data_IF_841963063538
#
_entry.id   IF_841963063538
#
_cell.length_a   1.000
_cell.length_b   1.000
_cell.length_c   1.000
_cell.angle_alpha   90.00
_cell.angle_beta   90.00
_cell.angle_gamma   90.00
#
_symmetry.space_group_name_H-M   'P 1'
#
loop_
_entity.id
_entity.type
_entity.pdbx_description
1 polymer ?
#
# COMPACT_ATOMS: atom_id res chain seq x y z
N UNK A 1 -67.61 71.61 85.87
CA UNK A 1 -66.26 72.08 85.13
C UNK A 1 -65.37 71.42 85.01
N UNK A 2 -64.45 71.49 84.26
CA UNK A 2 -63.53 70.51 84.28
C UNK A 2 -62.21 71.29 84.59
N UNK A 3 -61.61 70.86 85.60
CA UNK A 3 -60.32 71.58 86.38
C UNK A 3 -59.57 71.87 84.92
N UNK A 4 -59.03 73.88 84.40
CA UNK A 4 -58.44 73.77 84.00
C UNK A 4 -56.96 73.36 83.98
N UNK A 5 -56.52 73.17 85.11
CA UNK A 5 -55.36 72.26 85.43
C UNK A 5 -55.14 70.16 84.77
N UNK A 6 -56.52 69.64 85.05
CA UNK A 6 -56.63 68.54 84.62
C UNK A 6 -56.31 68.46 82.89
N UNK A 7 -57.38 69.28 82.09
CA UNK A 7 -56.80 69.32 80.99
C UNK A 7 -55.17 69.92 80.40
N UNK A 8 -54.53 70.79 81.21
CA UNK A 8 -53.40 71.16 80.93
C UNK A 8 -52.36 69.76 81.47
N UNK A 9 -52.84 69.32 82.04
CA UNK A 9 -51.98 67.04 82.51
C UNK A 9 -52.41 66.47 81.62
N UNK A 10 -53.46 66.05 81.11
CA UNK A 10 -53.74 65.56 79.95
C UNK A 10 -52.93 65.61 78.53
N UNK A 11 -52.68 67.09 78.58
CA UNK A 11 -52.69 67.62 76.86
C UNK A 11 -50.77 67.84 76.99
N UNK A 12 -50.23 67.57 78.07
CA UNK A 12 -49.39 67.68 78.83
C UNK A 12 -48.20 66.02 79.15
N UNK A 13 -48.90 64.97 78.93
CA UNK A 13 -49.04 63.64 78.86
C UNK A 13 -49.06 63.34 77.90
N UNK A 14 -49.89 63.66 76.58
CA UNK A 14 -50.14 62.92 75.09
C UNK A 14 -49.16 63.73 74.44
N UNK A 15 -48.69 65.21 74.86
CA UNK A 15 -47.39 65.76 74.16
C UNK A 15 -45.86 65.10 74.25
N UNK A 16 -45.92 64.58 75.73
CA UNK A 16 -44.52 63.66 76.29
C UNK A 16 -44.85 62.27 75.44
N UNK A 17 -45.97 61.57 75.19
CA UNK A 17 -46.33 60.28 74.26
C UNK A 17 -45.83 60.50 73.28
N UNK A 18 -46.28 61.52 72.12
CA UNK A 18 -46.00 61.78 70.80
C UNK A 18 -44.17 62.29 70.73
N UNK A 19 -43.91 63.08 71.71
CA UNK A 19 -42.42 62.82 71.37
C UNK A 19 -41.72 61.92 71.57
N UNK A 20 -41.91 61.19 71.79
CA UNK A 20 -41.53 59.52 72.62
C UNK A 20 -41.93 58.65 71.07
N UNK A 21 -43.05 58.38 70.85
CA UNK A 21 -43.21 58.16 69.62
C UNK A 21 -42.49 58.82 68.31
N UNK A 22 -42.26 59.84 68.19
CA UNK A 22 -42.04 60.92 67.34
C UNK A 22 -39.96 60.17 67.49
N UNK A 23 -39.59 60.53 68.15
CA UNK A 23 -37.97 59.99 68.45
C UNK A 23 -38.09 58.24 67.90
N UNK A 24 -38.88 57.74 69.01
CA UNK A 24 -38.84 55.58 68.21
C UNK A 24 -38.91 55.39 66.71
N UNK A 25 -39.44 56.85 65.67
CA UNK A 25 -39.55 56.85 64.42
C UNK A 25 -38.41 57.22 63.80
N UNK A 26 -37.77 58.34 64.53
CA UNK A 26 -36.17 58.16 64.19
C UNK A 26 -35.29 57.47 64.53
N UNK A 27 -35.69 56.69 65.21
CA UNK A 27 -34.35 55.64 65.55
C UNK A 27 -35.08 54.82 64.24
N UNK A 28 -36.39 54.26 64.23
CA UNK A 28 -36.57 53.53 62.88
C UNK A 28 -36.13 53.50 61.89
N UNK A 29 -35.96 54.70 61.12
CA UNK A 29 -36.42 55.33 60.15
C UNK A 29 -34.68 55.43 59.55
N UNK A 30 -33.68 55.58 60.87
CA UNK A 30 -32.21 55.65 60.89
C UNK A 30 -32.14 54.22 60.68
N UNK A 31 -32.77 52.80 61.14
CA UNK A 31 -32.01 51.74 61.09
C UNK A 31 -32.37 51.31 60.13
N UNK A 32 -33.75 51.69 59.04
CA UNK A 32 -34.27 51.31 57.78
C UNK A 32 -33.31 52.15 56.82
N UNK A 33 -32.59 53.45 56.92
CA UNK A 33 -31.33 54.01 56.22
C UNK A 33 -29.97 52.85 55.55
N UNK A 34 -30.05 52.93 56.83
CA UNK A 34 -28.61 51.71 57.24
C UNK A 34 -29.10 50.37 56.76
N UNK A 35 -30.52 50.01 56.64
CA UNK A 35 -30.39 48.88 55.88
C UNK A 35 -30.72 48.89 54.25
N UNK A 36 -31.02 49.85 54.11
CA UNK A 36 -30.81 50.20 52.36
C UNK A 36 -30.00 49.88 52.07
N UNK A 37 -28.94 51.13 52.48
CA UNK A 37 -27.66 51.37 51.87
C UNK A 37 -26.45 49.94 52.08
N UNK A 38 -27.09 49.10 53.38
CA UNK A 38 -27.14 47.43 53.20
C UNK A 38 -27.29 46.77 52.14
N UNK A 39 -28.13 46.96 51.28
CA UNK A 39 -29.08 46.37 50.55
C UNK A 39 -28.32 46.67 49.00
N UNK A 40 -28.20 48.39 49.00
CA UNK A 40 -27.46 48.87 47.51
C UNK A 40 -26.07 48.26 47.52
N UNK A 41 -25.50 48.17 48.73
CA UNK A 41 -23.67 47.87 48.79
C UNK A 41 -23.86 46.41 47.92
N UNK A 42 -24.91 45.53 48.35
CA UNK A 42 -24.86 43.72 48.55
C UNK A 42 -25.45 43.62 46.61
N UNK A 43 -26.32 44.58 45.95
CA UNK A 43 -26.84 44.51 44.48
C UNK A 43 -25.65 45.52 43.65
N UNK A 44 -25.00 46.03 44.48
CA UNK A 44 -23.55 46.30 43.73
C UNK A 44 -22.75 45.71 43.85
N UNK A 45 -22.34 45.12 45.04
CA UNK A 45 -21.36 43.90 44.62
C UNK A 45 -21.46 42.56 43.76
N UNK A 46 -22.65 42.15 43.95
CA UNK A 46 -23.55 41.51 43.12
C UNK A 46 -23.87 41.79 41.29
N UNK A 47 -23.58 42.87 41.15
CA UNK A 47 -23.32 43.01 40.10
C UNK A 47 -22.12 43.15 39.46
N UNK A 48 -20.79 43.38 40.06
CA UNK A 48 -19.38 43.38 39.75
C UNK A 48 -19.29 42.15 40.06
N UNK A 49 -19.69 41.18 40.79
CA UNK A 49 -19.22 39.92 40.42
C UNK A 49 -19.92 39.16 40.00
N UNK A 50 -20.83 39.42 38.70
CA UNK A 50 -21.63 38.67 37.95
C UNK A 50 -21.00 39.60 36.26
N UNK A 51 -20.23 40.46 36.59
CA UNK A 51 -19.42 41.52 35.56
C UNK A 51 -17.92 40.50 35.39
N UNK A 52 -17.99 40.41 36.53
CA UNK A 52 -16.35 39.53 36.37
C UNK A 52 -16.80 37.92 36.20
N UNK A 53 -17.57 37.16 36.18
CA UNK A 53 -17.98 36.23 35.96
C UNK A 53 -17.90 36.21 34.52
N UNK A 54 -18.86 36.96 34.19
CA UNK A 54 -18.90 37.19 32.65
C UNK A 54 -17.70 37.67 31.66
N UNK A 55 -16.92 37.95 32.24
CA UNK A 55 -14.99 38.29 31.59
C UNK A 55 -14.09 37.05 31.65
N UNK A 56 -14.81 36.51 33.10
CA UNK A 56 -14.30 35.20 33.38
C UNK A 56 -14.38 33.99 31.75
N UNK A 57 -15.83 33.81 31.95
CA UNK A 57 -16.50 32.70 30.78
C UNK A 57 -16.17 33.27 29.96
N UNK A 58 -16.31 34.66 28.85
CA UNK A 58 -15.87 35.26 27.60
C UNK A 58 -14.56 34.90 27.43
N UNK A 59 -13.62 34.76 28.63
CA UNK A 59 -12.11 34.86 28.64
C UNK A 59 -12.08 32.93 28.38
N UNK A 60 -12.65 32.28 28.74
CA UNK A 60 -12.84 30.88 28.89
C UNK A 60 -13.54 30.45 27.89
N UNK A 61 -14.74 30.89 27.03
CA UNK A 61 -15.14 30.31 25.90
C UNK A 61 -14.08 31.15 24.93
N UNK A 62 -13.79 32.18 24.76
CA UNK A 62 -12.40 32.35 23.83
C UNK A 62 -10.71 31.34 23.85
N UNK A 63 -10.86 30.87 24.88
CA UNK A 63 -9.84 29.79 24.93
C UNK A 63 -10.13 28.77 24.48
N UNK A 64 -11.33 28.29 24.55
CA UNK A 64 -12.11 27.42 23.87
C UNK A 64 -12.69 27.11 22.75
N UNK A 65 -12.78 28.56 21.66
CA UNK A 65 -12.97 28.85 20.47
C UNK A 65 -11.53 29.01 19.95
N UNK A 66 -10.66 29.38 20.59
CA UNK A 66 -8.95 29.04 20.09
C UNK A 66 -8.47 28.08 19.97
N UNK A 67 -9.19 27.15 20.62
CA UNK A 67 -8.79 25.23 20.67
C UNK A 67 -9.65 24.73 20.14
N UNK A 68 -10.82 25.32 19.74
CA UNK A 68 -11.50 24.46 18.36
C UNK A 68 -11.09 25.51 16.80
N UNK A 69 -10.48 26.01 16.94
CA UNK A 69 -9.64 26.39 15.90
C UNK A 69 -8.43 26.00 15.72
N UNK A 70 -8.01 25.00 16.23
CA UNK A 70 -7.13 23.74 15.77
C UNK A 70 -7.47 23.08 15.20
N UNK A 71 -7.31 22.91 13.37
CA UNK A 71 -8.09 22.01 12.78
C UNK A 71 -7.52 20.40 13.83
N UNK A 72 -8.80 20.05 14.13
CA UNK A 72 -8.49 18.64 14.20
C UNK A 72 -7.34 17.76 13.35
N UNK A 73 -6.31 17.58 13.60
CA UNK A 73 -5.84 16.74 12.78
C UNK A 73 -6.46 15.82 12.16
N UNK A 74 -6.80 15.23 10.87
CA UNK A 74 -7.36 14.27 10.59
C UNK A 74 -6.96 12.88 11.35
N UNK A 75 -7.44 11.35 11.23
CA UNK A 75 -6.98 10.82 11.89
C UNK A 75 -5.79 10.55 10.78
N UNK A 76 -5.50 10.69 9.63
CA UNK A 76 -5.03 10.12 8.54
C UNK A 76 -3.39 10.70 8.50
N UNK A 77 -4.03 12.17 9.06
CA UNK A 77 -2.71 13.35 9.46
C UNK A 77 -1.77 13.14 10.97
N UNK A 78 -2.58 12.54 11.59
CA UNK A 78 -1.84 11.88 12.71
C UNK A 78 -1.18 10.57 12.47
N UNK A 79 -2.15 9.84 11.69
CA UNK A 79 -1.29 8.69 11.23
C UNK A 79 0.19 9.11 10.56
N UNK A 80 0.25 10.17 9.38
CA UNK A 80 1.06 10.23 8.55
C UNK A 80 2.25 10.79 9.68
N UNK A 81 1.82 11.78 10.72
CA UNK A 81 2.91 12.04 11.83
C UNK A 81 3.32 11.09 12.36
N UNK A 82 3.10 9.87 12.82
CA UNK A 82 3.78 8.78 13.31
C UNK A 82 3.72 7.65 12.75
N UNK A 83 3.93 7.60 11.24
CA UNK A 83 4.26 6.97 10.22
C UNK A 83 6.27 7.55 10.15
N UNK A 84 6.21 8.92 10.15
CA UNK A 84 6.88 9.65 9.71
C UNK A 84 8.16 9.86 11.77
N UNK A 85 7.53 9.91 12.83
CA UNK A 85 8.23 10.06 13.69
C UNK A 85 9.08 8.60 14.17
N UNK A 86 8.23 7.73 13.73
CA UNK A 86 8.53 5.82 13.45
C UNK A 86 9.96 5.48 12.49
N UNK A 87 9.75 6.35 11.34
CA UNK A 87 10.71 6.59 10.17
C UNK A 87 12.26 7.42 10.97
N UNK A 88 11.70 8.35 11.61
CA UNK A 88 12.82 9.38 11.99
C UNK A 88 13.90 8.62 13.16
N UNK A 89 12.98 7.91 13.99
CA UNK A 89 13.04 6.65 15.17
C UNK A 89 13.96 5.81 14.94
N UNK A 90 13.80 5.04 13.57
CA UNK A 90 14.43 3.82 13.06
C UNK A 90 15.76 4.00 12.32
N UNK A 91 15.88 5.65 11.75
CA UNK A 91 17.34 6.39 11.62
C UNK A 91 17.90 6.65 12.30
N UNK A 92 17.84 7.03 13.66
CA UNK A 92 18.20 7.38 14.72
C UNK A 92 18.51 6.10 15.08
N UNK A 93 18.76 4.76 14.64
CA UNK A 93 19.34 3.28 15.07
C UNK A 93 20.64 2.99 14.51
N UNK A 94 20.92 4.57 13.21
CA UNK A 94 21.70 3.95 12.06
C UNK A 94 21.42 3.12 11.52
N UNK A 95 20.52 2.81 11.08
CA UNK A 95 20.39 1.36 9.88
C UNK A 95 20.85 1.32 8.71
N UNK A 96 21.17 0.56 8.34
CA UNK A 96 22.22 0.15 7.08
C UNK A 96 21.62 -0.13 6.01
N UNK A 97 20.06 -0.28 6.27
CA UNK A 97 19.30 -0.71 4.80
C UNK A 97 17.30 0.35 5.05
N UNK A 98 16.56 0.12 4.29
CA UNK A 98 15.66 0.41 4.34
C UNK A 98 14.85 -0.09 5.67
N UNK A 99 13.97 0.87 6.63
CA UNK A 99 12.87 0.33 7.41
C UNK A 99 11.91 -0.93 7.12
N UNK A 100 11.36 -0.76 6.19
CA UNK A 100 10.67 -2.06 5.38
C UNK A 100 11.78 -3.47 5.30
N UNK A 101 13.04 -3.06 5.59
CA UNK A 101 13.75 -4.94 5.41
C UNK A 101 14.14 -4.67 6.57
N UNK A 102 14.19 -4.03 7.86
CA UNK A 102 14.41 -4.77 8.85
C UNK A 102 13.67 -5.19 10.09
N UNK A 103 12.38 -5.74 9.21
CA UNK A 103 11.70 -6.86 9.88
C UNK A 103 12.38 -7.92 9.68
N UNK A 104 12.85 -8.12 9.12
CA UNK A 104 13.95 -9.69 9.04
C UNK A 104 14.00 -9.87 10.29
N UNK A 105 14.40 -11.21 10.35
CA UNK A 105 15.09 -11.44 12.22
C UNK A 105 16.50 -11.42 12.38
N UNK A 106 17.07 -11.04 10.94
CA UNK A 106 18.37 -10.63 10.98
C UNK A 106 18.86 -9.80 11.37
N UNK A 107 17.63 -8.26 11.75
CA UNK A 107 18.30 -7.26 12.14
C UNK A 107 18.07 -6.90 13.93
N UNK A 108 18.92 -5.88 14.60
CA UNK A 108 18.49 -5.75 15.84
C UNK A 108 17.17 -5.33 16.13
N UNK A 109 17.10 -6.00 17.55
CA UNK A 109 15.56 -5.92 17.75
C UNK A 109 14.96 -4.30 17.97
N UNK A 110 15.81 -3.51 17.90
CA UNK A 110 15.45 -1.99 18.03
C UNK A 110 14.70 -1.61 16.82
N UNK A 111 15.31 -1.91 15.97
CA UNK A 111 15.34 -1.73 14.20
C UNK A 111 14.07 -2.66 13.75
N UNK A 112 13.91 -3.97 14.50
CA UNK A 112 12.58 -4.38 14.22
C UNK A 112 11.26 -4.35 14.69
N UNK A 113 11.62 -3.94 16.15
CA UNK A 113 10.50 -2.69 16.14
C UNK A 113 9.68 -1.76 15.71
N UNK A 114 10.88 -1.24 15.39
CA UNK A 114 10.91 0.05 14.35
C UNK A 114 10.07 -0.19 13.33
N UNK A 115 10.70 -0.87 12.58
CA UNK A 115 10.16 -1.82 11.41
C UNK A 115 9.00 -2.15 11.26
N UNK A 116 8.66 -3.02 12.33
CA UNK A 116 6.96 -3.22 12.82
C UNK A 116 5.77 -2.79 12.88
N UNK A 117 6.13 -2.06 13.79
CA UNK A 117 5.98 -0.05 14.06
C UNK A 117 5.09 0.33 12.85
N UNK A 118 5.68 0.41 11.94
CA UNK A 118 5.89 1.37 10.84
C UNK A 118 5.29 0.11 10.06
N UNK A 119 5.33 -1.17 9.78
CA UNK A 119 3.88 -1.72 9.05
C UNK A 119 3.09 -1.78 9.23
N UNK A 120 2.86 -1.92 10.78
CA UNK A 120 1.17 -1.63 11.43
C UNK A 120 0.81 -0.63 10.85
N UNK A 121 1.40 0.62 11.27
CA UNK A 121 0.81 1.75 10.85
C UNK A 121 0.59 2.23 9.37
N UNK A 122 1.06 1.60 8.40
CA UNK A 122 0.69 1.76 7.11
C UNK A 122 -0.30 0.79 6.97
N UNK A 123 -0.39 -0.41 7.43
CA UNK A 123 -1.64 -1.45 7.45
C UNK A 123 -2.85 -0.60 7.82
N UNK A 124 -2.96 0.45 8.90
CA UNK A 124 -4.09 0.93 9.50
C UNK A 124 -3.98 2.38 8.37
N UNK A 125 -2.94 3.13 8.21
CA UNK A 125 -3.46 4.37 6.98
C UNK A 125 -3.99 3.05 5.64
N UNK A 126 -3.91 2.37 5.10
CA UNK A 126 -4.39 1.63 4.07
C UNK A 126 -5.72 1.22 4.21
N UNK A 127 -5.96 0.67 5.38
CA UNK A 127 -7.14 0.17 5.88
C UNK A 127 -8.09 1.32 5.95
N UNK A 128 -8.23 2.48 6.36
CA UNK A 128 -8.49 3.75 6.49
C UNK A 128 -8.69 4.16 5.04
N UNK A 129 -7.94 4.37 3.80
CA UNK A 129 -8.58 4.66 2.74
C UNK A 129 -9.23 3.81 1.66
N UNK A 130 -9.24 2.50 2.51
CA UNK A 130 -10.35 1.43 1.81
C UNK A 130 -11.83 1.43 2.51
N UNK A 131 -11.48 2.18 4.05
CA UNK A 131 -13.03 2.08 4.51
C UNK A 131 -13.64 3.06 4.41
N UNK A 132 -13.62 4.24 3.90
CA UNK A 132 -14.10 5.26 3.17
C UNK A 132 -14.04 6.49 4.49
N UNK A 133 -14.68 7.61 4.24
CA UNK A 133 -14.70 9.11 5.39
C UNK A 133 -14.69 8.68 7.03
N UNK A 134 -15.04 7.51 7.02
CA UNK A 134 -15.27 7.49 8.89
C UNK A 134 -14.98 6.13 9.44
N UNK A 135 -14.54 5.38 8.30
CA UNK A 135 -14.13 3.69 8.75
C UNK A 135 -13.00 3.11 8.65
N UNK A 136 -12.20 1.99 8.97
CA UNK A 136 -11.13 1.41 8.82
C UNK A 136 -11.97 0.33 8.38
N UNK A 137 -11.42 -0.37 7.00
CA UNK A 137 -11.75 -1.47 6.21
C UNK A 137 -11.42 -2.74 7.13
N UNK A 138 -11.83 -3.35 7.88
CA UNK A 138 -11.13 -4.25 8.72
C UNK A 138 -10.94 -5.36 8.12
N UNK A 139 -11.32 -5.89 6.91
CA UNK A 139 -10.89 -6.71 5.55
C UNK A 139 -9.27 -6.72 5.31
N UNK A 140 -8.98 -5.19 4.93
CA UNK A 140 -7.52 -4.68 4.23
C UNK A 140 -6.89 -4.62 5.45
N UNK A 141 -7.46 -4.34 6.93
CA UNK A 141 -6.26 -4.36 7.88
C UNK A 141 -6.06 -5.53 8.45
N UNK A 142 -6.92 -6.78 8.12
CA UNK A 142 -6.77 -8.19 8.56
C UNK A 142 -5.67 -9.01 7.86
N UNK A 143 -5.86 -8.47 6.23
CA UNK A 143 -4.92 -8.89 5.05
C UNK A 143 -4.20 -8.79 5.31
N UNK A 144 -3.57 -7.35 6.06
CA UNK A 144 -2.22 -7.02 5.56
C UNK A 144 -1.34 -7.16 7.18
N UNK A 145 -2.41 -7.51 7.76
CA UNK A 145 -1.39 -8.39 9.60
C UNK A 145 -1.43 -9.77 9.37
N UNK A 146 -2.16 -10.62 8.48
CA UNK A 146 -2.11 -12.05 8.34
C UNK A 146 -0.57 -11.59 7.13
N UNK A 147 -0.19 -10.80 6.30
CA UNK A 147 0.98 -10.73 5.62
C UNK A 147 2.22 -10.31 6.47
N UNK A 148 2.31 -9.60 7.48
CA UNK A 148 2.93 -9.23 8.63
C UNK A 148 3.47 -10.57 9.49
N UNK A 149 1.99 -11.50 9.59
CA UNK A 149 2.14 -12.75 10.58
C UNK A 149 3.20 -13.68 9.67
N UNK A 150 2.53 -13.67 8.96
CA UNK A 150 3.30 -15.17 7.41
C UNK A 150 4.95 -14.67 7.58
N UNK A 151 4.85 -13.61 7.29
CA UNK A 151 6.52 -13.31 6.94
C UNK A 151 7.24 -13.50 8.02
N UNK A 152 6.48 -13.52 9.55
CA UNK A 152 7.95 -13.67 11.20
C UNK A 152 7.44 -15.40 11.19
N UNK A 153 6.29 -16.15 10.67
CA UNK A 153 6.17 -17.58 10.79
C UNK A 153 7.11 -18.49 9.88
N UNK A 154 7.29 -17.96 8.45
CA UNK A 154 8.36 -18.07 7.65
C UNK A 154 9.51 -17.72 8.11
N UNK A 155 10.15 -16.49 8.33
CA UNK A 155 11.36 -16.15 8.95
C UNK A 155 11.66 -17.06 10.42
N UNK A 156 10.74 -17.01 10.99
CA UNK A 156 11.00 -17.94 12.17
C UNK A 156 11.11 -19.89 12.35
N UNK A 157 10.96 -20.48 11.19
CA UNK A 157 11.38 -21.72 10.79
C UNK A 157 13.18 -21.78 10.91
N UNK A 158 13.71 -22.21 11.61
CA UNK A 158 15.14 -22.17 12.16
C UNK A 158 15.62 -23.07 10.62
N UNK A 159 16.21 -21.88 9.63
CA UNK A 159 17.23 -22.52 9.07
C UNK A 159 18.31 -22.83 10.03
N UNK A 160 18.66 -24.05 10.55
CA UNK A 160 20.01 -24.91 11.02
C UNK A 160 20.27 -24.59 9.78
N UNK A 161 21.64 -23.52 9.50
CA UNK A 161 22.63 -23.94 8.86
C UNK A 161 23.52 -25.14 9.30
N UNK A 162 23.90 -25.87 8.48
CA UNK A 162 24.20 -27.30 8.91
C UNK A 162 25.95 -26.66 9.00
N UNK A 163 26.61 -26.91 10.30
CA UNK A 163 27.96 -27.25 10.29
C UNK A 163 28.32 -28.61 9.39
N UNK A 164 29.37 -27.76 9.07
CA UNK A 164 29.94 -28.99 8.30
C UNK A 164 29.79 -30.58 8.60
N UNK A 165 28.66 -31.61 8.89
CA UNK A 165 28.91 -32.76 8.92
C UNK A 165 28.87 -33.22 7.41
N UNK A 166 29.68 -33.38 6.75
CA UNK A 166 29.38 -34.66 5.11
C UNK A 166 28.44 -35.55 5.91
N UNK A 167 27.37 -35.89 5.09
CA UNK A 167 26.04 -36.52 4.74
C UNK A 167 25.05 -36.50 5.17
N UNK A 168 24.52 -35.45 4.77
CA UNK A 168 22.83 -35.37 4.88
C UNK A 168 22.33 -35.19 3.87
N UNK A 169 21.45 -36.11 3.73
CA UNK A 169 20.63 -36.08 2.02
C UNK A 169 20.28 -34.99 1.18
N UNK A 170 20.35 -35.35 -0.24
CA UNK A 170 20.38 -34.27 -1.50
C UNK A 170 18.65 -33.70 -1.54
N UNK A 171 17.89 -34.85 -1.15
CA UNK A 171 16.32 -34.48 -0.45
C UNK A 171 15.81 -33.60 0.06
N UNK A 172 16.42 -33.03 1.03
CA UNK A 172 16.31 -31.95 2.17
C UNK A 172 16.50 -30.49 1.67
N UNK A 173 17.47 -29.93 0.88
CA UNK A 173 17.99 -29.10 -0.11
C UNK A 173 16.82 -29.04 -1.24
N UNK A 174 16.80 -29.71 -1.93
CA UNK A 174 15.39 -29.83 -3.40
C UNK A 174 14.31 -29.31 -2.59
N UNK A 175 13.79 -30.10 -1.44
CA UNK A 175 12.61 -29.52 -0.25
C UNK A 175 12.26 -27.96 -0.45
N UNK A 176 13.74 -27.60 0.51
CA UNK A 176 14.01 -25.79 0.50
C UNK A 176 13.74 -25.20 -0.83
N UNK A 177 14.66 -25.74 -2.21
CA UNK A 177 14.60 -25.19 -3.62
C UNK A 177 12.88 -24.86 -4.14
N UNK A 178 12.45 -26.23 -3.63
CA UNK A 178 10.82 -26.26 -4.27
C UNK A 178 10.15 -25.27 -3.40
N UNK A 179 10.04 -25.15 -2.37
CA UNK A 179 8.96 -24.13 -1.31
C UNK A 179 9.92 -23.43 -1.99
N UNK A 180 10.89 -22.63 -2.27
CA UNK A 180 11.48 -21.26 -2.65
C UNK A 180 10.72 -20.87 -3.50
N UNK A 181 10.90 -21.72 -5.08
CA UNK A 181 10.06 -22.04 -6.12
C UNK A 181 9.27 -21.58 -6.29
N UNK A 182 8.04 -22.22 -5.18
CA UNK A 182 6.63 -21.94 -5.14
C UNK A 182 6.32 -20.68 -4.74
N UNK A 183 7.16 -20.33 -3.89
CA UNK A 183 6.80 -18.98 -3.51
C UNK A 183 7.34 -17.47 -4.38
N UNK A 184 8.42 -18.11 -5.28
CA UNK A 184 8.72 -17.07 -6.33
C UNK A 184 7.41 -17.12 -7.45
N UNK A 185 7.08 -18.27 -8.09
CA UNK A 185 6.09 -18.32 -8.41
C UNK A 185 4.55 -17.47 -7.59
N UNK A 186 4.15 -17.79 -6.80
CA UNK A 186 3.71 -17.13 -6.01
C UNK A 186 3.57 -15.44 -6.43
N UNK A 187 4.76 -14.79 -5.83
CA UNK A 187 5.08 -14.09 -6.26
C UNK A 187 4.69 -13.46 -7.99
N UNK A 188 5.72 -14.22 -8.55
CA UNK A 188 5.24 -14.10 -10.23
C UNK A 188 3.41 -13.75 -10.60
N UNK A 189 2.89 -14.50 -10.37
CA UNK A 189 1.14 -14.52 -10.30
C UNK A 189 0.54 -13.14 -9.71
N UNK A 190 1.18 -12.93 -8.68
CA UNK A 190 0.53 -11.68 -8.00
C UNK A 190 1.09 -10.19 -8.59
N UNK A 191 2.51 -10.14 -9.08
CA UNK A 191 3.23 -9.21 -9.89
C UNK A 191 1.77 -9.42 -11.19
N UNK A 192 2.08 -10.98 -11.97
CA UNK A 192 1.12 -10.43 -13.25
C UNK A 192 -0.56 -10.25 -12.80
N UNK A 193 -1.45 -10.76 -11.83
CA UNK A 193 -2.68 -9.88 -11.28
C UNK A 193 -2.87 -8.54 -11.00
N UNK A 194 -1.60 -8.04 -10.31
CA UNK A 194 -1.22 -6.99 -10.28
C UNK A 194 -0.83 -5.94 -11.52
N UNK A 195 -0.10 -6.16 -12.55
CA UNK A 195 0.05 -5.46 -13.25
C UNK A 195 -1.54 -5.63 -14.44
N UNK A 196 -2.41 -6.73 -14.40
CA UNK A 196 -3.60 -6.52 -15.44
C UNK A 196 -4.64 -6.06 -14.61
N UNK A 197 -4.00 -5.73 -13.12
CA UNK A 197 -5.20 -4.87 -12.96
C UNK A 197 -4.92 -3.65 -12.71
N UNK A 198 -3.68 -3.04 -12.77
CA UNK A 198 -3.03 -1.91 -12.90
C UNK A 198 -3.03 -1.52 -14.32
N UNK A 199 -3.26 -1.92 -15.69
CA UNK A 199 -3.42 -2.13 -16.67
C UNK A 199 -4.83 -1.83 -17.18
N UNK A 200 -5.58 -2.60 -16.40
CA UNK A 200 -7.03 -2.50 -16.65
C UNK A 200 -8.10 -1.12 -15.69
N UNK A 201 -7.12 -0.74 -14.74
CA UNK A 201 -7.78 0.43 -14.27
C UNK A 201 -6.59 1.60 -15.05
N UNK A 202 -6.13 1.54 -15.65
CA UNK A 202 -5.35 2.85 -16.19
C UNK A 202 -6.62 2.54 -17.66
N UNK A 203 -6.49 1.71 -18.09
CA UNK A 203 -7.37 1.51 -19.51
C UNK A 203 -8.98 2.40 -19.14
N UNK A 204 -9.50 2.33 -17.78
CA UNK A 204 -11.00 2.87 -17.07
C UNK A 204 -10.72 4.07 -16.90
N UNK A 205 -9.33 4.30 -16.27
CA UNK A 205 -9.09 6.25 -16.08
C UNK A 205 -9.29 7.08 -17.56
N UNK A 206 -8.35 6.18 -18.66
CA UNK A 206 -8.07 6.95 -19.87
C UNK A 206 -9.73 7.13 -20.46
N UNK A 207 -10.56 5.81 -20.39
CA UNK A 207 -11.62 6.47 -20.69
C UNK A 207 -12.83 6.92 -20.05
N UNK A 208 -12.73 7.33 -18.38
CA UNK A 208 -13.12 8.32 -17.89
C UNK A 208 -12.94 9.63 -18.13
N UNK A 209 -11.32 9.54 -18.51
CA UNK A 209 -10.92 11.13 -18.99
C UNK A 209 -11.70 11.36 -20.13
N UNK A 210 -11.18 10.63 -21.12
CA UNK A 210 -12.17 10.51 -22.48
C UNK A 210 -13.82 11.38 -22.27
N UNK A 211 -14.76 10.37 -21.71
CA UNK A 211 -15.67 11.12 -21.62
C UNK A 211 -15.60 12.13 -20.81
N UNK A 212 -15.20 12.71 -19.73
CA UNK A 212 -14.98 13.71 -19.06
C UNK A 212 -14.51 14.79 -19.73
N UNK A 213 -13.22 14.83 -20.43
CA UNK A 213 -13.44 16.31 -21.51
C UNK A 213 -14.75 16.17 -22.97
N UNK A 214 -15.50 15.08 -23.09
CA UNK A 214 -16.66 15.28 -24.10
C UNK A 214 -17.45 15.77 -23.71
N UNK A 215 -17.86 15.94 -21.71
CA UNK A 215 -18.84 16.18 -21.24
C UNK A 215 -18.25 17.79 -20.68
N UNK A 216 -16.68 17.80 -21.04
CA UNK A 216 -16.30 19.47 -20.77
C UNK A 216 -16.41 20.37 -21.97
N UNK A 217 -15.83 19.94 -23.44
CA UNK A 217 -16.52 20.22 -24.16
C UNK A 217 -18.00 20.42 -24.94
N UNK A 218 -18.95 19.95 -24.18
CA UNK A 218 -20.24 20.14 -24.06
C UNK A 218 -21.03 21.02 -23.82
N UNK A 219 -20.58 20.90 -22.25
CA UNK A 219 -20.89 22.23 -21.16
C UNK A 219 -19.84 23.45 -21.10
N UNK A 220 -18.64 24.07 -22.22
CA UNK A 220 -18.27 24.77 -22.38
C UNK A 220 -17.50 25.96 -20.88
N UNK A 221 -17.07 24.67 -20.46
CA UNK A 221 -16.33 24.76 -19.40
C UNK A 221 -14.52 24.48 -20.12
N UNK A 222 -13.91 25.77 -20.06
CA UNK A 222 -12.45 25.89 -21.06
C UNK A 222 -11.82 25.37 -20.50
N UNK A 223 -10.28 25.77 -20.73
CA UNK A 223 -8.70 25.48 -21.10
C UNK A 223 -8.46 25.04 -19.47
N UNK A 224 -8.63 25.40 -18.31
CA UNK A 224 -8.92 25.23 -17.06
C UNK A 224 -9.29 23.99 -16.79
N UNK A 225 -10.22 23.53 -17.35
CA UNK A 225 -11.21 22.06 -17.27
C UNK A 225 -10.38 20.86 -17.53
N UNK A 226 -9.43 21.21 -18.97
CA UNK A 226 -8.86 20.26 -19.69
C UNK A 226 -7.33 20.12 -19.17
N UNK A 227 -6.37 21.75 -18.55
CA UNK A 227 -5.58 21.41 -17.82
C UNK A 227 -5.51 20.35 -16.66
N UNK A 228 -6.49 20.50 -15.94
CA UNK A 228 -6.55 20.07 -14.70
C UNK A 228 -7.14 18.21 -15.39
N UNK A 229 -7.76 18.14 -15.66
CA UNK A 229 -7.68 16.45 -16.53
C UNK A 229 -6.08 16.20 -16.98
N UNK A 230 -5.86 16.94 -17.87
CA UNK A 230 -4.16 16.92 -18.11
C UNK A 230 -3.29 16.21 -16.79
N UNK A 231 -3.80 17.32 -15.75
CA UNK A 231 -2.62 16.73 -14.82
C UNK A 231 -2.84 15.46 -13.95
N UNK A 232 -3.99 15.15 -14.12
CA UNK A 232 -4.86 13.66 -13.14
C UNK A 232 -4.10 12.97 -14.16
N UNK A 233 -3.77 13.02 -15.66
CA UNK A 233 -3.58 11.90 -16.16
C UNK A 233 -1.99 11.63 -16.32
N UNK A 234 -1.43 12.87 -15.98
CA UNK A 234 0.01 12.87 -15.99
C UNK A 234 -0.03 12.22 -14.23
N UNK A 235 -0.87 12.15 -13.78
CA UNK A 235 -0.05 10.98 -11.88
C UNK A 235 -0.32 9.93 -12.29
N UNK A 236 -1.30 9.39 -12.78
CA UNK A 236 -1.10 7.86 -13.15
C UNK A 236 0.39 7.99 -13.99
N UNK A 237 0.72 8.54 -15.06
CA UNK A 237 1.79 7.98 -15.77
C UNK A 237 3.41 7.79 -14.61
N UNK A 238 3.03 9.03 -13.91
CA UNK A 238 4.21 8.87 -13.02
C UNK A 238 4.17 7.94 -12.11
N UNK A 239 2.66 6.93 -11.54
CA UNK A 239 3.03 6.25 -10.97
C UNK A 239 3.21 5.20 -11.82
N UNK A 240 2.87 4.79 -12.74
CA UNK A 240 3.66 3.49 -13.88
C UNK A 240 4.72 3.56 -14.13
N UNK A 241 5.48 4.62 -14.34
CA UNK A 241 7.44 4.87 -14.07
C UNK A 241 7.87 4.68 -12.99
N UNK A 242 7.09 4.86 -11.66
CA UNK A 242 8.06 4.43 -10.51
C UNK A 242 7.52 2.87 -10.59
N UNK A 243 6.89 2.02 -10.92
CA UNK A 243 6.81 0.99 -10.35
C UNK A 243 7.86 0.09 -11.29
N UNK A 244 7.73 0.64 -12.84
CA UNK A 244 8.53 0.18 -13.51
C UNK A 244 10.23 0.08 -13.60
N UNK A 245 10.98 1.61 -12.67
CA UNK A 245 11.89 1.86 -12.52
C UNK A 245 12.28 1.25 -11.33
N UNK A 246 11.42 0.58 -10.66
CA UNK A 246 12.17 -0.11 -9.00
C UNK A 246 12.23 -1.85 -9.43
N UNK A 247 11.78 -2.17 -10.43
CA UNK A 247 11.89 -3.68 -11.04
C UNK A 247 12.65 -3.91 -11.77
N UNK A 248 13.45 -2.14 -11.92
CA UNK A 248 15.09 -2.16 -12.79
C UNK A 248 16.08 -2.40 -11.30
N UNK A 249 15.98 -2.13 -10.63
CA UNK A 249 16.71 -1.61 -9.56
C UNK A 249 18.01 -2.30 -9.09
N UNK A 250 17.76 -3.29 -9.33
CA UNK A 250 18.18 -4.46 -8.30
C UNK A 250 19.81 -5.77 -8.98
N UNK A 251 20.47 -4.58 -9.88
CA UNK A 251 22.08 -5.30 -10.15
C UNK A 251 23.01 -4.31 -10.68
N UNK A 252 23.64 -3.23 -9.44
CA UNK A 252 24.63 -2.57 -9.29
C UNK A 252 25.17 -2.70 -8.45
N UNK A 253 25.53 -3.88 -7.70
CA UNK A 253 26.96 -4.11 -6.50
C UNK A 253 27.98 -5.09 -7.19
N UNK A 254 28.75 -4.50 -7.36
CA UNK A 254 30.26 -4.98 -8.33
C UNK A 254 30.62 -6.12 -6.98
N UNK A 255 30.58 -7.58 -7.56
CA UNK A 255 31.78 -8.27 -7.52
C UNK A 255 33.24 -8.35 -7.59
N UNK A 256 34.54 -7.73 -6.87
CA UNK A 256 35.77 -7.91 -6.80
C UNK A 256 36.02 -9.38 -6.87
N UNK A 257 36.21 -10.53 -7.64
CA UNK A 257 36.27 -11.75 -7.15
C UNK A 257 35.77 -12.80 -7.82
N UNK A 258 37.31 -13.19 -9.21
CA UNK A 258 36.71 -13.95 -10.48
C UNK A 258 36.46 -15.36 -10.20
N UNK A 259 35.53 -15.82 -11.03
CA UNK A 259 35.78 -17.16 -11.72
C UNK A 259 35.05 -17.36 -12.96
N UNK A 260 36.48 -17.35 -14.05
CA UNK A 260 35.78 -17.38 -15.60
C UNK A 260 35.19 -18.64 -15.73
N UNK A 261 33.52 -18.43 -15.77
CA UNK A 261 32.47 -19.42 -16.63
C UNK A 261 32.24 -18.54 -17.95
N UNK A 262 33.10 -19.49 -18.92
CA UNK A 262 33.04 -19.01 -20.26
C UNK A 262 31.42 -18.75 -21.09
N UNK A 263 31.40 -18.18 -21.13
CA UNK A 263 29.98 -17.54 -21.88
C UNK A 263 30.22 -17.76 -23.36
N UNK A 264 30.51 -18.55 -24.09
CA UNK A 264 30.60 -18.86 -25.30
C UNK A 264 28.82 -19.07 -25.64
N UNK A 265 28.02 -18.23 -25.68
CA UNK A 265 26.92 -18.33 -25.82
C UNK A 265 26.11 -16.93 -27.06
N UNK A 266 25.79 -16.92 -27.98
CA UNK A 266 25.35 -16.34 -29.09
C UNK A 266 25.28 -14.71 -29.12
N UNK A 267 25.55 -14.64 -30.34
CA UNK A 267 25.56 -13.17 -30.77
C UNK A 267 24.47 -12.11 -30.63
N UNK A 268 23.32 -12.76 -30.43
CA UNK A 268 21.86 -12.39 -29.96
C UNK A 268 21.84 -11.72 -29.46
N UNK A 269 22.34 -11.88 -27.42
CA UNK A 269 22.52 -11.60 -26.61
C UNK A 269 22.71 -9.85 -26.42
N UNK A 270 24.17 -9.78 -27.04
CA UNK A 270 24.56 -8.92 -27.18
C UNK A 270 23.89 -7.19 -27.97
N UNK A 271 23.57 -7.68 -29.02
CA UNK A 271 22.29 -7.09 -29.79
C UNK A 271 21.49 -6.20 -29.15
N UNK A 272 20.36 -7.19 -28.18
CA UNK A 272 19.55 -6.77 -27.63
C UNK A 272 20.20 -5.96 -26.74
N UNK A 273 21.23 -6.44 -26.00
CA UNK A 273 21.70 -5.21 -24.69
C UNK A 273 22.01 -4.24 -25.20
N UNK A 274 22.81 -4.17 -26.29
CA UNK A 274 22.86 -2.73 -26.54
C UNK A 274 21.91 -1.82 -27.01
N UNK A 275 21.02 -2.13 -27.74
CA UNK A 275 19.26 -1.84 -28.17
C UNK A 275 19.04 -1.12 -26.94
N UNK A 276 18.66 -1.99 -25.99
CA UNK A 276 18.24 -1.38 -25.11
C UNK A 276 18.59 -0.21 -24.16
N UNK A 277 20.34 0.04 -24.04
CA UNK A 277 20.85 0.95 -23.48
C UNK A 277 20.65 1.91 -24.43
N UNK A 278 20.15 2.17 -25.94
CA UNK A 278 20.34 3.16 -26.91
C UNK A 278 18.85 3.37 -26.64
N UNK A 279 17.94 2.75 -26.67
CA UNK A 279 16.43 3.02 -26.45
C UNK A 279 15.97 3.74 -24.70
N UNK A 280 16.86 3.26 -24.01
CA UNK A 280 17.19 3.98 -22.20
C UNK A 280 18.00 5.80 -22.83
N UNK A 281 18.62 5.75 -23.24
CA UNK A 281 19.36 7.21 -23.96
C UNK A 281 18.40 7.82 -24.52
N UNK A 282 17.44 7.24 -25.20
CA UNK A 282 16.59 8.03 -25.80
C UNK A 282 15.00 8.64 -25.47
N UNK A 283 14.65 7.14 -24.38
CA UNK A 283 13.36 7.66 -22.98
C UNK A 283 14.64 8.98 -22.57
N UNK A 284 15.42 9.05 -21.90
CA UNK A 284 16.20 10.09 -21.04
C UNK A 284 16.17 11.31 -21.64
N UNK A 285 16.48 11.10 -22.88
CA UNK A 285 17.13 12.63 -23.72
C UNK A 285 15.44 13.07 -23.68
N UNK A 286 14.68 12.50 -24.00
CA UNK A 286 13.04 13.01 -24.19
C UNK A 286 12.48 13.47 -23.63
N UNK A 287 13.10 13.14 -21.80
CA UNK A 287 12.33 13.40 -20.57
C UNK A 287 13.36 14.95 -20.38
N UNK A 288 14.36 15.06 -20.86
CA UNK A 288 15.25 16.53 -20.54
C UNK A 288 14.50 17.38 -21.38
N UNK A 289 14.32 16.82 -22.50
CA UNK A 289 14.00 17.66 -23.88
C UNK A 289 11.88 18.55 -23.05
N UNK A 290 11.61 17.43 -22.74
CA UNK A 290 9.95 18.04 -22.15
C UNK A 290 10.18 19.03 -20.94
N UNK A 291 11.25 18.79 -20.12
CA UNK A 291 11.66 19.88 -18.81
C UNK A 291 12.07 21.20 -19.43
N UNK A 292 12.67 20.88 -20.53
CA UNK A 292 13.37 22.41 -21.00
C UNK A 292 11.75 23.10 -21.30
N UNK A 293 11.23 22.49 -22.39
CA UNK A 293 10.39 22.94 -23.31
C UNK A 293 9.19 23.66 -22.13
N UNK A 294 9.01 22.34 -20.97
CA UNK A 294 7.93 23.12 -19.58
C UNK A 294 8.46 24.75 -19.12
N UNK A 295 9.85 24.20 -18.50
CA UNK A 295 10.25 25.44 -18.30
C UNK A 295 10.19 26.89 -19.27
N UNK A 296 10.40 26.60 -20.48
CA UNK A 296 10.54 27.77 -21.63
C UNK A 296 9.38 27.85 -21.62
N UNK A 297 7.88 27.81 -21.60
CA UNK A 297 6.83 27.97 -21.47
C UNK A 297 6.02 28.59 -20.09
N UNK A 298 6.62 27.92 -19.27
CA UNK A 298 6.40 28.27 -17.96
C UNK A 298 6.72 30.30 -17.79
N UNK A 299 8.01 30.47 -18.72
CA UNK A 299 9.10 31.95 -19.07
C UNK A 299 8.40 32.31 -19.59
N UNK A 300 7.11 32.13 -20.89
CA UNK A 300 6.72 32.69 -21.57
C UNK A 300 5.39 33.26 -20.67
N UNK A 301 5.06 32.43 -19.78
CA UNK A 301 3.80 32.90 -18.98
C UNK A 301 4.14 33.90 -18.07
N UNK A 302 5.27 33.70 -18.07
CA UNK A 302 5.63 34.90 -16.45
C UNK A 302 6.47 35.74 -17.07
N UNK A 303 6.86 36.13 -18.42
CA UNK A 303 7.42 37.22 -18.87
C UNK A 303 6.14 38.15 -19.21
N UNK A 304 6.41 39.62 -18.43
CA UNK A 304 5.53 40.56 -18.88
C UNK A 304 5.72 41.23 -20.00
N UNK A 305 7.32 41.47 -20.64
CA UNK A 305 7.72 42.30 -21.57
C UNK A 305 7.32 41.80 -22.83
N UNK A 306 6.98 42.14 -23.64
CA UNK A 306 7.71 42.11 -25.20
C UNK A 306 8.82 41.34 -26.01
N UNK A 307 9.81 41.77 -25.25
CA UNK A 307 10.96 41.72 -25.40
C UNK A 307 11.97 40.14 -24.98
N UNK A 308 11.28 40.24 -23.82
CA UNK A 308 11.45 38.86 -23.38
C UNK A 308 10.63 37.95 -23.89
N UNK A 309 9.28 37.95 -24.10
CA UNK A 309 8.54 36.98 -24.33
C UNK A 309 8.99 36.83 -26.45
N UNK A 310 9.40 37.42 -26.61
CA UNK A 310 10.19 37.12 -28.14
C UNK A 310 11.16 36.54 -28.29
N UNK A 311 12.50 36.48 -27.18
CA UNK A 311 13.05 35.45 -27.22
C UNK A 311 12.38 33.95 -26.69
N UNK A 312 11.96 34.28 -25.43
CA UNK A 312 11.52 32.81 -25.36
C UNK A 312 10.52 32.17 -26.74
N UNK A 313 10.42 32.83 -27.51
CA UNK A 313 9.41 32.65 -28.30
C UNK A 313 10.51 32.04 -29.81
N UNK A 314 11.70 32.65 -29.97
CA UNK A 314 12.99 32.48 -30.19
C UNK A 314 13.55 30.61 -30.01
N UNK A 315 13.66 30.92 -28.72
CA UNK A 315 14.33 29.59 -28.25
C UNK A 315 13.11 28.80 -28.31
N UNK A 316 11.87 28.71 -28.15
CA UNK A 316 10.94 27.76 -28.36
C UNK A 316 11.26 27.23 -29.65
N UNK A 317 11.17 27.97 -30.78
CA UNK A 317 11.06 27.95 -32.30
C UNK A 317 12.48 26.87 -32.49
N UNK A 318 13.80 26.99 -31.86
CA UNK A 318 14.56 26.34 -31.63
C UNK A 318 14.65 25.17 -31.08
N UNK A 319 14.25 25.24 -30.02
CA UNK A 319 13.98 24.16 -29.66
C UNK A 319 12.92 22.91 -30.57
N UNK A 320 12.11 23.50 -30.98
CA UNK A 320 11.03 22.58 -31.79
C UNK A 320 11.57 22.56 -33.12
N UNK A 321 12.70 22.69 -33.79
CA UNK A 321 13.61 22.70 -34.90
C UNK A 321 14.39 21.72 -34.31
N UNK A 322 14.99 22.09 -33.08
CA UNK A 322 16.28 20.68 -32.64
C UNK A 322 15.14 19.39 -32.28
N UNK A 323 13.72 19.27 -31.51
CA UNK A 323 12.73 18.52 -31.80
C UNK A 323 12.68 17.82 -33.12
N UNK A 324 12.20 18.29 -34.31
CA UNK A 324 12.10 17.91 -35.72
C UNK A 324 13.14 16.96 -35.91
N UNK A 325 14.33 17.48 -35.67
CA UNK A 325 16.02 16.67 -36.34
C UNK A 325 15.81 15.77 -35.04
N UNK A 326 15.38 15.50 -33.90
CA UNK A 326 15.22 13.93 -33.45
C UNK A 326 14.71 13.24 -33.83
N UNK A 327 13.26 13.78 -34.28
CA UNK A 327 11.79 12.81 -34.56
C UNK A 327 12.92 11.87 -36.00
N UNK A 328 13.02 12.71 -37.24
CA UNK A 328 13.53 12.16 -38.08
C UNK A 328 15.16 11.67 -37.99
N UNK A 329 16.48 11.84 -36.84
CA UNK A 329 17.07 10.68 -36.59
C UNK A 329 16.42 9.20 -35.59
N UNK A 330 15.50 9.56 -35.08
CA UNK A 330 14.74 8.32 -34.41
C UNK A 330 14.06 7.62 -35.68
N UNK A 331 13.32 8.14 -36.69
CA UNK A 331 12.32 7.46 -37.43
C UNK A 331 13.97 6.74 -38.66
N UNK A 332 15.16 7.55 -38.63
CA UNK A 332 15.68 6.65 -38.94
C UNK A 332 16.63 5.05 -38.23
N UNK A 333 16.58 5.81 -37.13
CA UNK A 333 16.73 4.22 -36.32
C UNK A 333 16.13 3.44 -36.42
N UNK A 334 14.58 3.65 -35.87
CA UNK A 334 13.58 2.43 -36.16
C UNK A 334 13.54 1.85 -37.23
N UNK A 335 13.66 2.61 -38.73
CA UNK A 335 14.21 1.74 -40.05
C UNK A 335 15.17 0.83 -39.78
N UNK A 336 16.90 1.74 -39.15
CA UNK A 336 17.59 0.29 -39.21
C UNK A 336 17.09 -0.77 -38.38
N UNK A 337 16.67 -0.55 -37.08
CA UNK A 337 16.36 -1.55 -36.05
C UNK A 337 15.21 -2.97 -36.98
N UNK A 338 14.39 -1.58 -37.57
CA UNK A 338 13.14 -3.28 -38.46
C UNK A 338 13.88 -3.69 -39.43
N UNK A 339 15.12 -3.17 -40.43
CA UNK A 339 15.70 -4.14 -41.82
C UNK A 339 16.28 -4.77 -40.57
N UNK A 340 17.05 -5.09 -39.48
CA UNK A 340 17.52 -5.74 -38.55
C UNK A 340 17.22 -6.88 -38.23
N UNK A 341 15.76 -6.67 -37.98
CA UNK A 341 15.11 -7.52 -37.42
C UNK A 341 14.56 -8.63 -38.43
N UNK A 342 13.99 -7.74 -39.68
CA UNK A 342 13.55 -8.50 -41.04
C UNK A 342 15.06 -9.69 -41.30
N UNK A 343 16.50 -9.32 -41.29
CA UNK A 343 16.82 -10.22 -41.43
C UNK A 343 17.35 -10.76 -40.50
N UNK A 344 16.99 -10.71 -39.18
CA UNK A 344 17.31 -12.07 -38.75
C UNK A 344 16.19 -12.63 -38.21
N UNK A 345 14.98 -12.41 -38.64
CA UNK A 345 13.70 -13.30 -39.64
C UNK A 345 14.13 -14.16 -40.61
N UNK A 346 14.66 -13.45 -41.59
CA UNK A 346 15.13 -14.39 -42.74
C UNK A 346 16.42 -15.19 -42.03
N UNK A 347 17.64 -15.07 -41.82
CA UNK A 347 18.17 -16.15 -41.08
C UNK A 347 18.15 -16.98 -40.43
N UNK A 348 16.63 -17.04 -39.54
CA UNK A 348 15.98 -17.74 -38.41
C UNK A 348 15.38 -19.16 -39.38
N UNK A 349 14.71 -18.41 -40.80
CA UNK A 349 13.80 -19.02 -41.84
C UNK A 349 14.92 -20.04 -42.28
N UNK A 350 15.79 -19.27 -42.98
CA UNK A 350 16.95 -20.28 -43.69
C UNK A 350 17.54 -21.69 -42.45
N UNK A 351 17.92 -21.32 -41.59
CA UNK A 351 18.47 -22.39 -40.58
C UNK A 351 17.31 -23.06 -39.90
N UNK A 352 16.29 -22.81 -40.28
CA UNK A 352 14.99 -23.56 -39.77
C UNK A 352 14.74 -24.65 -41.23
N UNK A 353 14.62 -24.31 -42.53
CA UNK A 353 15.32 -24.97 -43.95
C UNK A 353 16.26 -26.19 -43.97
N UNK A 354 17.28 -25.56 -43.12
CA UNK A 354 18.59 -26.17 -43.39
C UNK A 354 18.29 -27.11 -42.19
N UNK A 355 18.11 -27.13 -41.15
CA UNK A 355 17.70 -27.97 -40.09
C UNK A 355 16.30 -28.61 -41.30
N UNK A 356 15.65 -28.50 -41.80
CA UNK A 356 14.65 -30.05 -42.49
C UNK A 356 15.39 -30.45 -43.67
N UNK A 357 16.15 -29.78 -44.17
CA UNK A 357 17.08 -30.53 -45.24
C UNK A 357 17.82 -31.27 -44.89
N UNK A 358 18.25 -30.73 -43.63
CA UNK A 358 20.00 -32.22 -43.32
C UNK A 358 19.76 -33.30 -42.44
N UNK A 359 18.41 -33.51 -42.07
CA UNK A 359 18.07 -34.80 -41.48
C UNK A 359 18.22 -36.13 -42.10
N UNK A 360 18.62 -36.54 -42.95
CA UNK A 360 18.47 -37.23 -43.80
C UNK A 360 19.06 -38.65 -44.15
N UNK A 361 20.31 -38.92 -43.14
CA UNK A 361 21.05 -40.13 -43.07
C UNK A 361 21.76 -41.35 -42.04
N UNK A 362 21.62 -40.76 -40.99
CA UNK A 362 21.82 -41.83 -40.10
C UNK A 362 20.94 -42.02 -38.62
N UNK A 363 19.63 -41.78 -38.50
CA UNK A 363 18.69 -41.74 -38.04
C UNK A 363 17.58 -43.01 -37.69
N UNK A 364 18.19 -43.93 -38.40
CA UNK A 364 17.59 -45.50 -38.04
C UNK A 364 17.82 -46.08 -36.60
N UNK A 365 18.59 -45.22 -36.28
CA UNK A 365 18.69 -46.25 -34.32
C UNK A 365 18.36 -44.68 -33.43
N UNK A 366 17.94 -43.55 -33.70
CA UNK A 366 17.40 -42.60 -33.13
C UNK A 366 15.86 -42.38 -32.81
N UNK A 367 15.09 -42.34 -33.94
CA UNK A 367 13.47 -42.69 -34.00
C UNK A 367 12.86 -44.06 -33.31
N UNK A 368 13.72 -45.05 -33.08
CA UNK A 368 12.91 -46.28 -32.46
C UNK A 368 13.18 -45.85 -30.62
N UNK A 369 13.83 -45.13 -30.57
CA UNK A 369 14.53 -44.49 -29.20
C UNK A 369 13.62 -43.68 -28.38
N UNK A 370 13.26 -42.36 -29.95
CA UNK A 370 12.18 -41.48 -29.62
C UNK A 370 11.18 -42.03 -29.54
N UNK A 371 10.41 -43.12 -30.26
CA UNK A 371 9.21 -43.64 -30.08
C UNK A 371 8.65 -43.70 -28.88
N UNK A 372 10.08 -44.98 -28.36
CA UNK A 372 9.95 -45.24 -27.09
C UNK A 372 10.05 -44.68 -25.80
N UNK A 373 10.80 -43.45 -25.98
CA UNK A 373 10.65 -42.39 -24.97
C UNK A 373 9.10 -42.09 -25.21
N UNK A 374 9.08 -41.62 -25.85
CA UNK A 374 7.47 -41.04 -26.40
C UNK A 374 6.15 -41.76 -25.56
N UNK A 375 6.51 -43.69 -25.73
CA UNK A 375 5.12 -44.38 -25.41
C UNK A 375 5.62 -43.92 -23.71
N UNK A 376 7.03 -44.16 -23.63
CA UNK A 376 6.94 -44.19 -22.12
C UNK A 376 6.34 -42.81 -21.46
N UNK A 377 6.85 -41.80 -21.89
CA UNK A 377 6.12 -40.33 -21.38
C UNK A 377 4.79 -40.51 -21.52
N UNK A 378 4.10 -41.18 -22.35
CA UNK A 378 2.74 -41.20 -22.70
C UNK A 378 1.81 -41.92 -21.28
N UNK A 379 2.70 -43.30 -21.06
CA UNK A 379 2.14 -44.23 -20.15
C UNK A 379 2.49 -43.13 -19.04
N UNK A 380 3.75 -42.77 -18.27
CA UNK A 380 3.92 -41.93 -17.04
C UNK A 380 2.78 -40.70 -17.22
N UNK A 381 2.43 -40.32 -18.51
CA UNK A 381 0.91 -39.10 -18.42
C UNK A 381 -0.02 -39.57 -17.99
N UNK A 382 -0.27 -40.96 -18.48
CA UNK A 382 -1.44 -41.34 -17.83
C UNK A 382 -1.82 -42.17 -16.59
N UNK A 383 -0.62 -42.57 -15.97
CA UNK A 383 -0.48 -42.95 -14.42
C UNK A 383 -0.18 -41.58 -13.41
N UNK A 384 -0.13 -40.86 -13.89
CA UNK A 384 0.24 -39.48 -13.45
C UNK A 384 -1.12 -38.88 -13.39
N UNK A 385 -2.26 -38.81 -14.14
CA UNK A 385 -3.72 -38.58 -14.85
C UNK A 385 -4.26 -39.59 -13.93
N UNK A 386 -4.26 -40.72 -13.32
CA UNK A 386 -4.74 -41.63 -12.74
C UNK A 386 -4.12 -41.37 -11.37
N UNK A 387 -3.22 -41.03 -10.70
CA UNK A 387 -2.67 -40.54 -9.39
C UNK A 387 -3.57 -39.16 -9.30
N UNK A 388 -3.49 -38.33 -9.76
CA UNK A 388 -4.42 -37.09 -9.60
C UNK A 388 -5.97 -37.16 -9.57
N UNK A 389 -6.27 -37.76 -10.32
CA UNK A 389 -7.88 -38.39 -9.97
C UNK A 389 -8.41 -39.46 -8.79
N UNK A 390 -7.08 -40.13 -8.40
CA UNK A 390 -7.21 -40.48 -6.69
C UNK A 390 -7.09 -39.77 -5.35
N UNK A 391 -6.43 -38.68 -5.98
CA UNK A 391 -5.72 -38.05 -4.66
C UNK A 391 -7.41 -37.08 -4.53
N UNK A 392 -7.72 -36.26 -5.72
CA UNK A 392 -9.03 -35.98 -5.90
C UNK A 392 -10.09 -36.34 -5.33
N UNK A 393 -10.05 -37.79 -5.15
CA UNK A 393 -11.23 -38.61 -4.67
C UNK A 393 -11.21 -38.81 -3.38
N UNK A 394 -9.96 -39.13 -3.00
CA UNK A 394 -9.54 -38.98 -1.42
C UNK A 394 -9.19 -37.35 -0.56
N UNK A 395 -9.52 -36.39 -1.07
CA UNK A 395 -9.19 -35.00 -0.62
C UNK A 395 -10.95 -34.69 0.03
N UNK A 396 -11.92 -35.25 -1.37
CA UNK A 396 -13.18 -35.21 -1.33
C UNK A 396 -13.89 -36.00 0.10
N UNK A 397 -13.28 -37.62 -0.37
CA UNK A 397 -14.05 -37.99 0.85
C UNK A 397 -13.36 -37.74 2.33
N UNK A 398 -12.42 -37.17 2.64
CA UNK A 398 -11.92 -36.36 3.63
C UNK A 398 -12.24 -35.77 4.27
N UNK A 399 -12.52 -34.41 2.94
CA UNK A 399 -13.79 -33.26 3.55
C UNK A 399 -15.26 -33.76 4.09
N UNK A 400 -15.22 -34.60 3.11
CA UNK A 400 -16.48 -35.53 3.84
C UNK A 400 -16.62 -36.02 5.30
N UNK A 401 -15.50 -36.69 5.29
CA UNK A 401 -15.61 -37.56 7.11
C UNK A 401 -14.97 -35.86 7.91
N UNK A 402 -14.44 -35.52 7.88
CA UNK A 402 -14.55 -34.04 8.67
C UNK A 402 -15.56 -33.45 8.73
N UNK A 403 -16.11 -33.14 7.52
CA UNK A 403 -18.09 -32.58 7.62
C UNK A 403 -18.67 -33.12 8.30
N UNK A 404 -18.82 -34.73 8.86
CA UNK A 404 -19.39 -35.35 9.34
C UNK A 404 -18.99 -35.66 11.02
N UNK A 405 -18.05 -35.35 11.32
CA UNK A 405 -16.90 -35.08 12.68
C UNK A 405 -17.76 -33.94 13.05
N UNK A 406 -17.66 -33.13 12.68
CA UNK A 406 -17.64 -31.51 12.57
C UNK A 406 -19.70 -31.31 12.75
N UNK A 407 -20.66 -32.21 12.03
CA UNK A 407 -21.53 -31.82 12.06
C UNK A 407 -22.08 -33.19 13.40
N UNK A 408 -21.40 -34.13 13.54
CA UNK A 408 -21.96 -35.42 14.64
C UNK A 408 -21.39 -34.85 16.35
N UNK A 409 -20.61 -33.71 16.20
CA UNK A 409 -20.60 -33.59 17.57
C UNK A 409 -21.63 -32.93 18.16
N UNK A 410 -22.41 -32.60 17.97
CA UNK A 410 -24.16 -32.08 19.16
C UNK A 410 -25.07 -33.10 19.62
N UNK A 411 -25.05 -34.37 19.61
CA UNK A 411 -26.41 -35.36 20.35
C UNK A 411 -25.69 -36.53 20.42
N UNK A 412 -25.26 -37.31 21.93
CA UNK A 412 -25.58 -37.76 22.64
C UNK A 412 -25.51 -39.11 22.09
N UNK A 413 -24.35 -39.82 21.98
CA UNK A 413 -24.90 -41.22 21.44
C UNK A 413 -23.87 -42.31 20.88
N UNK A 414 -22.44 -41.90 20.32
CA UNK A 414 -21.79 -42.89 19.43
C UNK A 414 -20.44 -42.30 19.70
N UNK A 415 -19.97 -42.09 21.37
CA UNK A 415 -18.39 -42.38 21.05
C UNK A 415 -17.40 -43.11 20.41
N UNK A 416 -18.02 -43.88 20.00
CA UNK A 416 -17.27 -45.44 19.62
C UNK A 416 -17.20 -44.85 18.14
N UNK A 417 -18.16 -44.56 17.49
CA UNK A 417 -18.51 -44.18 16.01
C UNK A 417 -17.28 -42.98 15.37
N UNK A 418 -17.45 -42.16 16.91
CA UNK A 418 -16.88 -40.93 16.09
C UNK A 418 -15.09 -40.87 16.19
N UNK A 419 -14.74 -42.05 17.19
CA UNK A 419 -13.39 -42.93 17.22
C UNK A 419 -12.67 -43.87 16.47
N UNK A 420 -13.61 -45.05 15.30
CA UNK A 420 -13.56 -45.08 14.01
C UNK A 420 -13.41 -44.28 13.29
N UNK A 421 -14.09 -43.13 13.13
CA UNK A 421 -14.21 -42.09 12.11
C UNK A 421 -12.90 -41.12 11.66
N UNK A 422 -12.08 -40.95 13.46
CA UNK A 422 -10.49 -40.53 13.63
C UNK A 422 -9.75 -41.50 12.95
N UNK A 423 -10.01 -42.85 13.61
CA UNK A 423 -8.80 -43.99 12.69
C UNK A 423 -9.15 -43.63 11.62
N UNK A 424 -10.31 -44.11 11.28
CA UNK A 424 -9.80 -44.17 9.32
C UNK A 424 -9.85 -42.78 8.61
N UNK A 425 -9.87 -41.59 9.62
CA UNK A 425 -9.32 -40.48 9.17
C UNK A 425 -7.80 -40.22 8.90
N UNK A 426 -6.94 -40.70 9.78
CA UNK A 426 -5.36 -40.59 10.40
C UNK A 426 -4.77 -41.82 9.25
N UNK A 427 -6.06 -42.89 8.82
CA UNK A 427 -5.66 -43.80 7.99
C UNK A 427 -5.90 -43.45 6.15
N UNK A 428 -6.53 -42.60 5.98
CA UNK A 428 -6.63 -41.84 4.85
C UNK A 428 -5.47 -40.44 4.75
N UNK A 429 -5.69 -39.98 5.50
CA UNK A 429 -4.39 -39.16 5.87
C UNK A 429 -3.27 -39.61 5.99
N UNK A 430 -2.67 -40.53 6.19
CA UNK A 430 -1.46 -41.50 5.73
C UNK A 430 -1.47 -42.07 4.13
N UNK A 431 -2.18 -42.95 3.42
CA UNK A 431 -2.40 -42.93 2.30
C UNK A 431 -2.48 -42.05 1.30
N UNK A 432 -3.10 -40.66 2.01
CA UNK A 432 -2.64 -39.12 0.68
C UNK A 432 -1.26 -39.13 0.80
N UNK A 433 -0.83 -38.88 1.75
CA UNK A 433 0.81 -38.41 1.82
C UNK A 433 1.77 -39.48 1.19
N UNK A 434 1.69 -40.75 1.34
CA UNK A 434 2.08 -41.83 0.59
C UNK A 434 1.81 -42.11 -1.12
N UNK A 435 0.49 -41.54 -1.82
CA UNK A 435 0.17 -41.34 -2.89
C UNK A 435 0.90 -39.92 -3.18
N UNK A 436 1.34 -39.25 -2.28
CA UNK A 436 2.25 -38.10 -2.77
C UNK A 436 3.25 -37.58 -3.32
N UNK A 437 3.87 -38.75 -2.02
CA UNK A 437 5.19 -39.47 -2.26
C UNK A 437 5.58 -40.26 -3.45
N UNK A 438 4.58 -41.06 -3.43
CA UNK A 438 4.90 -41.67 -5.35
C UNK A 438 4.92 -40.79 -6.46
N UNK A 439 4.23 -39.68 -6.48
CA UNK A 439 3.93 -38.77 -7.27
C UNK A 439 5.01 -37.81 -7.15
N UNK A 440 5.62 -37.54 -6.24
CA UNK A 440 6.99 -36.57 -6.60
C UNK A 440 7.97 -37.77 -7.27
N UNK A 441 8.32 -39.02 -7.36
CA UNK A 441 9.21 -39.69 -7.05
C UNK A 441 8.73 -40.17 -9.20
N UNK A 442 7.55 -39.92 -8.97
CA UNK A 442 7.37 -40.05 -10.75
C UNK A 442 7.68 -39.04 -11.54
N UNK A 443 7.96 -37.44 -10.94
CA UNK A 443 7.77 -36.45 -11.22
C UNK A 443 9.19 -36.41 -11.63
N UNK A 444 10.28 -36.68 -10.78
CA UNK A 444 11.63 -36.70 -10.90
C UNK A 444 12.27 -37.91 -11.80
N UNK A 445 11.23 -38.54 -11.25
CA UNK A 445 11.63 -39.78 -13.05
C UNK A 445 11.46 -39.31 -14.14
N UNK A 446 10.18 -38.57 -14.69
CA UNK A 446 10.09 -37.83 -15.94
C UNK A 446 11.25 -37.00 -16.15
N UNK A 447 11.55 -36.02 -15.06
CA UNK A 447 12.41 -34.93 -15.37
C UNK A 447 13.91 -35.63 -15.36
N UNK A 448 14.41 -36.83 -14.62
CA UNK A 448 15.38 -37.18 -15.33
C UNK A 448 15.48 -38.01 -16.51
N UNK A 449 14.20 -38.47 -16.90
CA UNK A 449 14.01 -38.62 -18.60
C UNK A 449 13.92 -37.82 -19.62
N UNK A 450 13.66 -36.37 -19.67
CA UNK A 450 13.68 -35.68 -19.94
C UNK A 450 14.83 -34.93 -20.31
N UNK A 451 15.56 -34.72 -19.47
CA UNK A 451 17.31 -34.64 -18.99
C UNK A 451 18.20 -35.51 -19.75
N UNK A 452 17.95 -36.61 -20.29
CA UNK A 452 18.66 -37.65 -21.20
C UNK A 452 18.66 -37.54 -22.46
#
# INVERSE_FOLDING_TARGET
MLDSTLLFYITAELAVLLLIVCIFLMLHLGKLRKLVAKLEDKIVSLRKSIGKSRNETKKALKQLAEREDSPSLSFLDYLDTEIDATRDHHQSLNPDRDIVLDIAPDAPIDRQASALRHAFLIAEKEARYAGGEDSSSWEVLQAKLEQIIQFYEGANTPSEEPAAEEGGDASDEIAVYKSRIENLERFKKLFFDMESKWEASQAQAEDYYQQLTAMGKELGAGEEFDGLLDKYANAYSDIGDLIESEGSGATKAKPEGGVEANLQSSGAGKTIIANQEEILRLKNMAVDQHKVITELKKKLLTSSSPEDQQEVVSALTEQLEQQQRFMQEAETCSQLIEDELTRAMDENEQLRAQLETGGGSDSASSDEEVERIEAMVKDLTNESKDMLATIAALEEENSSLKARIESGGGESGDAENVEILKSKLEEMQQELLNLQTQHIELEERYLELKMK
#
